data_IF_416754195300
#
_entry.id   IF_416754195300
#
_cell.length_a   1.000
_cell.length_b   1.000
_cell.length_c   1.000
_cell.angle_alpha   90.00
_cell.angle_beta   90.00
_cell.angle_gamma   90.00
#
_symmetry.space_group_name_H-M   'P 1'
#
loop_
_entity.id
_entity.type
_entity.pdbx_description
1 polymer ?
#
# COMPACT_ATOMS: atom_id res chain seq x y z
N UNK A 1 -23.38 32.70 6.49
CA UNK A 1 -22.80 31.31 6.28
C UNK A 1 -22.85 30.00 7.09
N UNK A 2 -23.12 28.87 5.87
CA UNK A 2 -23.68 27.36 7.07
C UNK A 2 -22.16 26.88 6.83
N UNK A 3 -22.01 25.91 7.52
CA UNK A 3 -20.75 25.38 7.88
C UNK A 3 -20.97 23.88 7.07
N UNK A 4 -19.61 24.24 6.08
CA UNK A 4 -19.40 22.72 5.10
C UNK A 4 -19.74 21.43 6.15
N UNK A 5 -20.44 20.51 6.20
CA UNK A 5 -20.26 19.13 7.61
C UNK A 5 -19.49 18.50 6.65
N UNK A 6 -17.84 18.40 7.41
CA UNK A 6 -16.82 17.65 7.17
C UNK A 6 -17.51 16.10 7.55
N UNK A 7 -17.88 15.68 5.99
CA UNK A 7 -18.40 13.64 6.08
C UNK A 7 -16.79 13.13 6.76
N UNK A 8 -16.90 12.92 7.90
CA UNK A 8 -15.87 11.91 8.47
C UNK A 8 -15.85 10.58 7.37
N UNK A 9 -15.05 10.44 6.98
CA UNK A 9 -15.11 9.11 5.76
C UNK A 9 -14.96 8.44 7.17
N UNK A 10 -15.98 7.08 7.11
CA UNK A 10 -16.10 6.00 8.33
C UNK A 10 -14.55 5.68 8.18
N UNK A 11 -14.26 5.27 9.39
CA UNK A 11 -13.18 3.98 9.79
C UNK A 11 -12.78 2.99 9.01
N UNK A 12 -12.85 2.99 7.86
CA UNK A 12 -12.74 1.81 6.41
C UNK A 12 -11.77 0.61 6.74
N UNK A 13 -12.47 -0.03 7.59
CA UNK A 13 -11.75 -1.62 8.33
C UNK A 13 -11.71 -2.39 7.02
N UNK A 14 -12.74 -1.89 5.97
CA UNK A 14 -12.54 -2.83 4.54
C UNK A 14 -13.16 -2.04 3.53
N UNK A 15 -12.01 -1.77 2.64
CA UNK A 15 -12.36 -0.94 1.44
C UNK A 15 -12.65 -1.65 0.11
N UNK A 16 -14.16 -1.31 -0.01
CA UNK A 16 -15.05 -1.63 -1.41
C UNK A 16 -15.67 -3.01 -1.01
N UNK A 17 -16.04 -3.61 -0.30
CA UNK A 17 -16.04 -4.86 0.34
C UNK A 17 -16.83 -6.38 -0.70
N UNK A 18 -17.13 -5.40 -1.74
CA UNK A 18 -17.99 -6.26 -2.61
C UNK A 18 -17.51 -6.44 -3.63
N UNK A 19 -16.31 -6.18 -4.21
CA UNK A 19 -15.44 -5.61 -5.55
C UNK A 19 -15.21 -6.97 -5.21
N UNK A 20 -14.67 -7.91 -6.04
CA UNK A 20 -13.73 -9.25 -6.49
C UNK A 20 -12.46 -8.51 -6.82
N UNK A 21 -11.40 -8.59 -6.16
CA UNK A 21 -10.34 -7.92 -7.07
C UNK A 21 -9.19 -9.15 -7.75
N UNK A 22 -8.46 -8.56 -8.31
CA UNK A 22 -7.25 -9.85 -8.83
C UNK A 22 -6.49 -10.62 -7.79
N UNK A 23 -5.87 -9.60 -6.56
CA UNK A 23 -5.53 -9.99 -5.26
C UNK A 23 -6.54 -11.33 -4.30
N UNK A 24 -7.67 -10.97 -4.53
CA UNK A 24 -8.69 -11.84 -3.89
C UNK A 24 -8.92 -13.50 -5.13
N UNK A 25 -8.67 -13.37 -6.10
CA UNK A 25 -8.78 -14.35 -7.28
C UNK A 25 -7.60 -14.93 -6.69
N UNK A 26 -6.53 -14.41 -7.06
CA UNK A 26 -4.96 -15.12 -6.21
C UNK A 26 -4.96 -15.65 -4.93
N UNK A 27 -5.44 -14.94 -4.04
CA UNK A 27 -5.47 -15.71 -2.99
C UNK A 27 -6.01 -16.80 -2.88
N UNK A 28 -7.32 -16.88 -3.23
CA UNK A 28 -8.36 -18.02 -3.54
C UNK A 28 -7.68 -19.18 -3.89
N UNK A 29 -6.43 -18.88 -4.94
CA UNK A 29 -5.85 -19.70 -5.82
C UNK A 29 -4.97 -20.18 -5.39
N UNK A 30 -4.69 -19.68 -4.05
CA UNK A 30 -3.62 -20.39 -3.11
C UNK A 30 -2.30 -19.73 -3.30
N UNK A 31 -2.29 -18.51 -4.08
CA UNK A 31 -1.42 -17.67 -3.99
C UNK A 31 -0.64 -16.71 -3.15
N UNK A 32 0.69 -16.87 -2.72
CA UNK A 32 1.02 -15.50 -1.71
C UNK A 32 1.59 -14.40 -2.96
N UNK A 33 0.22 -13.17 -2.01
CA UNK A 33 0.51 -12.05 -2.59
C UNK A 33 1.29 -10.97 -2.02
N UNK A 34 2.30 -10.69 -3.32
CA UNK A 34 3.15 -9.27 -2.54
C UNK A 34 3.25 -8.40 -3.13
N UNK A 35 3.30 -7.20 -2.59
CA UNK A 35 3.20 -6.08 -2.99
C UNK A 35 4.85 -5.16 -2.16
N UNK A 36 5.22 -4.40 -3.11
CA UNK A 36 6.10 -3.98 -2.57
C UNK A 36 6.46 -2.35 -4.06
N UNK A 37 6.40 -1.25 -2.95
CA UNK A 37 6.70 -0.30 -3.00
C UNK A 37 8.01 0.77 -2.69
N UNK A 38 8.46 1.94 -3.26
CA UNK A 38 9.01 2.83 -2.30
C UNK A 38 8.61 3.90 -1.64
N UNK A 39 7.38 4.07 -2.17
CA UNK A 39 6.42 5.19 -0.90
C UNK A 39 5.77 4.57 0.61
N UNK A 40 5.36 5.93 1.03
CA UNK A 40 4.75 5.10 2.28
C UNK A 40 3.34 4.04 2.26
N UNK A 41 2.72 2.85 2.46
CA UNK A 41 2.13 2.51 2.00
C UNK A 41 0.49 3.00 2.90
N UNK A 42 0.20 3.81 3.29
CA UNK A 42 -0.38 4.93 3.92
C UNK A 42 -1.33 5.71 3.10
N UNK A 43 -0.40 6.09 2.06
CA UNK A 43 -0.38 7.32 1.09
C UNK A 43 -1.85 6.46 0.23
N UNK A 44 -2.86 7.31 0.43
CA UNK A 44 -4.12 7.11 -0.54
C UNK A 44 -4.72 5.86 0.14
N UNK A 45 -4.66 5.84 1.44
CA UNK A 45 -5.19 4.59 1.94
C UNK A 45 -5.24 3.08 1.40
N UNK A 46 -3.79 2.89 0.99
CA UNK A 46 -3.52 1.50 -0.12
C UNK A 46 -3.22 0.23 0.77
N UNK A 47 -2.69 0.79 1.92
CA UNK A 47 -2.64 -0.37 2.98
C UNK A 47 -3.94 -0.96 3.45
N UNK A 48 -4.83 -0.22 4.02
CA UNK A 48 -6.24 -0.54 3.98
C UNK A 48 -6.90 -1.34 2.89
N UNK A 49 -6.65 -0.91 1.75
CA UNK A 49 -7.47 -1.69 0.30
C UNK A 49 -6.23 -3.00 -0.49
N UNK A 50 -4.94 -3.20 -0.12
CA UNK A 50 -4.75 -4.44 -0.82
C UNK A 50 -4.56 -5.14 0.40
N UNK A 51 -4.48 -5.10 1.91
CA UNK A 51 -5.05 -5.65 3.04
C UNK A 51 -6.31 -6.36 2.94
N UNK A 52 -7.19 -5.45 2.52
CA UNK A 52 -8.98 -6.01 1.90
C UNK A 52 -9.19 -6.89 0.55
N UNK A 53 -8.08 -6.87 0.21
CA UNK A 53 -8.34 -7.53 -1.16
C UNK A 53 -7.27 -8.62 -1.66
N UNK A 54 -6.52 -9.41 -0.17
CA UNK A 54 -5.75 -10.78 -0.42
C UNK A 54 -4.36 -10.34 -0.42
N UNK A 55 -3.61 -9.54 -0.49
CA UNK A 55 -2.40 -8.70 -0.26
C UNK A 55 -1.89 -9.12 1.28
N UNK A 56 -1.28 -9.86 1.80
CA UNK A 56 -0.72 -10.30 3.30
C UNK A 56 0.31 -9.72 3.28
N UNK A 57 1.43 -9.62 2.16
CA UNK A 57 2.96 -9.21 2.45
C UNK A 57 3.38 -7.71 1.45
N UNK A 58 3.42 -7.07 2.72
CA UNK A 58 3.26 -5.21 2.03
C UNK A 58 4.43 -4.47 2.55
N UNK A 59 5.19 -3.93 1.26
CA UNK A 59 6.47 -3.44 1.82
C UNK A 59 6.23 -1.78 1.34
N UNK A 60 6.33 -1.01 2.27
CA UNK A 60 6.82 0.41 1.66
C UNK A 60 7.67 0.98 2.48
N UNK A 61 7.60 2.40 2.07
CA UNK A 61 8.90 3.42 2.62
C UNK A 61 9.64 2.90 4.01
N UNK A 62 8.75 2.76 5.25
CA UNK A 62 8.79 2.26 6.27
C UNK A 62 9.43 0.56 6.67
N UNK A 63 9.01 -0.30 5.59
CA UNK A 63 9.44 -1.68 6.05
C UNK A 63 10.78 -1.62 5.44
N UNK A 64 11.03 -1.19 4.42
CA UNK A 64 12.00 -1.22 3.35
C UNK A 64 13.35 -0.13 3.93
N UNK A 65 13.07 0.78 5.12
CA UNK A 65 14.28 1.43 6.03
C UNK A 65 15.28 0.31 6.19
N UNK A 66 15.29 -0.73 6.71
CA UNK A 66 16.21 -1.60 7.52
C UNK A 66 16.73 -2.56 5.93
N UNK A 67 16.07 -2.91 4.80
CA UNK A 67 16.41 -3.96 3.69
C UNK A 67 17.29 -3.11 2.57
N UNK A 68 16.68 -1.80 2.16
CA UNK A 68 17.50 -1.22 1.50
C UNK A 68 19.13 -0.79 1.59
N UNK A 69 19.78 -0.67 0.94
CA UNK A 69 21.24 -0.98 0.68
C UNK A 69 21.56 0.83 1.07
N UNK A 70 20.84 2.06 0.91
CA UNK A 70 20.71 3.35 1.10
C UNK A 70 19.38 3.84 1.56
N UNK A 71 19.15 3.86 3.29
CA UNK A 71 17.55 4.44 3.35
C UNK A 71 17.71 6.08 2.90
N UNK A 72 18.36 6.51 2.51
CA UNK A 72 18.85 8.12 2.22
C UNK A 72 18.21 8.45 0.94
N UNK A 73 18.32 7.57 0.23
CA UNK A 73 18.30 7.05 -1.68
C UNK A 73 16.62 7.12 -1.97
N UNK A 74 15.96 8.49 -1.64
CA UNK A 74 14.46 8.91 -2.04
C UNK A 74 14.38 10.10 -1.73
N UNK A 75 13.33 10.74 -2.35
CA UNK A 75 12.56 12.03 -2.65
C UNK A 75 11.21 11.94 -1.71
N UNK A 76 10.32 13.10 -1.94
CA UNK A 76 9.30 13.54 -1.59
C UNK A 76 8.02 12.35 -1.58
N UNK A 77 8.47 11.20 -2.73
CA UNK A 77 7.56 10.30 -3.08
C UNK A 77 8.33 8.97 -2.80
N UNK A 78 9.26 8.87 -2.09
CA UNK A 78 9.88 7.78 -0.97
C UNK A 78 11.02 7.27 -2.38
N UNK A 79 11.36 6.07 -2.09
CA UNK A 79 12.66 5.52 -2.33
C UNK A 79 12.74 5.08 -3.74
N UNK A 80 13.94 5.84 -4.57
CA UNK A 80 14.08 6.02 -5.82
C UNK A 80 14.54 4.81 -6.65
N UNK A 81 14.14 4.15 -7.86
CA UNK A 81 14.51 3.01 -8.29
C UNK A 81 16.08 3.36 -8.85
N UNK A 82 16.67 2.81 -8.32
CA UNK A 82 18.35 2.46 -8.37
C UNK A 82 18.47 2.50 -10.09
N UNK A 83 18.87 3.54 -11.34
CA UNK A 83 19.21 2.87 -12.14
C UNK A 83 20.72 2.42 -12.24
N UNK A 84 20.62 0.96 -11.90
CA UNK A 84 21.40 0.19 -12.38
C UNK A 84 22.73 -0.28 -10.89
N UNK A 85 22.64 -1.42 -10.86
CA UNK A 85 23.78 -2.19 -10.75
C UNK A 85 23.82 -3.78 -10.84
N UNK A 86 23.90 -4.23 -11.25
CA UNK A 86 24.47 -5.56 -11.35
C UNK A 86 25.44 -5.83 -10.34
#
# INVERSE_FOLDING_TARGET
MRPLKATLRPSVSSFFPKNICLGDILKNSGYQNYFVQGANLRFAGKDVFLQSHGFDHLYGAEELKTTVADPSYRNDWGFLRRHGAG
#
